data_IF_470109438602
#
_entry.id   IF_470109438602
#
_cell.length_a   1.000
_cell.length_b   1.000
_cell.length_c   1.000
_cell.angle_alpha   90.00
_cell.angle_beta   90.00
_cell.angle_gamma   90.00
#
_symmetry.space_group_name_H-M   'P 1'
#
loop_
_entity.id
_entity.type
_entity.pdbx_description
1 polymer ?
#
# COMPACT_ATOMS: atom_id res chain seq x y z
N UNK A 1 -3.63 -60.24 -18.62
CA UNK A 1 -3.65 -58.95 -18.52
C UNK A 1 -4.28 -57.57 -18.45
N UNK A 2 -5.82 -58.31 -19.16
CA UNK A 2 -7.16 -57.53 -18.94
C UNK A 2 -7.54 -57.34 -17.38
N UNK A 3 -7.34 -58.22 -16.73
CA UNK A 3 -7.92 -58.15 -15.17
C UNK A 3 -7.25 -56.93 -14.50
N UNK A 4 -5.79 -56.71 -15.14
CA UNK A 4 -5.23 -55.69 -13.99
C UNK A 4 -5.45 -54.27 -14.72
N UNK A 5 -5.84 -54.20 -15.87
CA UNK A 5 -6.00 -52.83 -16.62
C UNK A 5 -7.35 -52.24 -16.23
N UNK A 6 -7.82 -53.48 -16.40
CA UNK A 6 -9.79 -53.12 -15.95
C UNK A 6 -9.89 -53.09 -14.27
N UNK A 7 -9.02 -53.52 -13.42
CA UNK A 7 -8.78 -53.01 -12.08
C UNK A 7 -8.27 -51.47 -12.01
N UNK A 8 -7.67 -51.04 -12.56
CA UNK A 8 -6.50 -50.16 -12.53
C UNK A 8 -7.97 -48.69 -13.16
N UNK A 9 -8.38 -49.22 -14.21
CA UNK A 9 -8.90 -48.13 -14.92
C UNK A 9 -10.55 -48.27 -13.92
N UNK A 10 -11.23 -48.74 -13.31
CA UNK A 10 -11.88 -48.36 -11.95
C UNK A 10 -11.56 -47.91 -11.09
N UNK A 11 -10.46 -48.25 -10.47
CA UNK A 11 -9.94 -47.46 -9.79
C UNK A 11 -9.42 -45.86 -10.30
N UNK A 12 -9.13 -45.71 -11.16
CA UNK A 12 -9.41 -44.75 -11.89
C UNK A 12 -10.51 -43.80 -12.02
N UNK A 13 -11.45 -44.40 -12.12
CA UNK A 13 -13.10 -43.71 -12.06
C UNK A 13 -13.58 -43.70 -10.51
N UNK A 14 -12.73 -44.32 -9.48
CA UNK A 14 -13.22 -44.05 -8.28
C UNK A 14 -12.59 -42.80 -7.68
N UNK A 15 -11.39 -42.81 -8.20
CA UNK A 15 -10.22 -41.43 -7.45
C UNK A 15 -10.99 -40.33 -8.06
N UNK A 16 -11.37 -40.31 -9.61
CA UNK A 16 -11.93 -38.95 -10.44
C UNK A 16 -13.08 -38.78 -9.19
N UNK A 17 -13.62 -39.32 -9.15
CA UNK A 17 -15.27 -39.47 -8.55
C UNK A 17 -14.94 -38.40 -6.91
N UNK A 18 -14.09 -39.33 -6.56
CA UNK A 18 -13.52 -38.79 -4.96
C UNK A 18 -13.11 -37.21 -5.11
N UNK A 19 -12.29 -36.78 -6.42
CA UNK A 19 -11.22 -35.94 -6.52
C UNK A 19 -13.03 -34.60 -6.92
N UNK A 20 -13.26 -34.80 -7.54
CA UNK A 20 -15.07 -34.02 -8.04
C UNK A 20 -15.32 -34.08 -6.77
N UNK A 21 -16.30 -34.86 -5.86
CA UNK A 21 -16.67 -34.53 -4.93
C UNK A 21 -16.31 -33.60 -4.03
N UNK A 22 -14.57 -33.83 -3.70
CA UNK A 22 -13.53 -32.84 -2.89
C UNK A 22 -13.80 -32.00 -3.58
N UNK A 23 -13.37 -31.51 -4.88
CA UNK A 23 -13.44 -30.00 -5.20
C UNK A 23 -15.03 -29.52 -5.68
N UNK A 24 -16.21 -29.94 -5.23
CA UNK A 24 -18.05 -29.69 -5.20
C UNK A 24 -18.01 -29.17 -3.87
N UNK A 25 -17.47 -30.10 -2.55
CA UNK A 25 -17.38 -29.26 -1.25
C UNK A 25 -16.12 -28.29 -0.98
N UNK A 26 -15.42 -28.39 -1.50
CA UNK A 26 -14.66 -26.80 -1.76
C UNK A 26 -15.24 -26.01 -2.23
N UNK A 27 -15.59 -25.77 -3.43
CA UNK A 27 -16.78 -24.71 -3.95
C UNK A 27 -17.43 -24.39 -3.63
N UNK A 28 -18.24 -25.20 -2.69
CA UNK A 28 -19.49 -24.64 -2.38
C UNK A 28 -19.32 -24.05 -0.92
N UNK A 29 -18.20 -24.30 0.12
CA UNK A 29 -17.85 -23.75 1.51
C UNK A 29 -16.68 -22.41 0.76
N UNK A 30 -16.32 -22.19 0.14
CA UNK A 30 -16.23 -20.95 -0.96
C UNK A 30 -16.89 -20.10 -1.16
N UNK A 31 -18.17 -20.83 -1.86
CA UNK A 31 -19.22 -19.99 -2.15
C UNK A 31 -20.19 -19.62 -0.68
N UNK A 32 -19.81 -19.93 0.04
CA UNK A 32 -20.77 -19.68 1.29
C UNK A 32 -20.13 -18.83 2.11
N UNK A 33 -18.40 -18.87 1.88
CA UNK A 33 -17.67 -17.65 3.24
C UNK A 33 -17.37 -16.49 2.43
N UNK A 34 -17.51 -16.88 1.28
CA UNK A 34 -17.10 -15.51 0.52
C UNK A 34 -17.78 -14.73 -0.84
N UNK A 35 -19.05 -15.64 -1.23
CA UNK A 35 -20.32 -15.31 -1.84
C UNK A 35 -21.10 -14.16 -0.76
N UNK A 36 -21.97 -13.76 -1.59
CA UNK A 36 -22.85 -12.62 -0.92
C UNK A 36 -24.13 -13.76 -0.82
N UNK A 37 -24.38 -13.41 0.18
CA UNK A 37 -25.36 -14.51 1.00
C UNK A 37 -26.70 -14.75 0.78
N UNK A 38 -27.23 -13.84 -0.47
CA UNK A 38 -28.62 -13.12 -0.20
C UNK A 38 -29.45 -14.28 -0.92
N UNK A 39 -29.18 -15.24 -1.93
CA UNK A 39 -29.92 -16.18 -2.92
C UNK A 39 -29.72 -16.85 -3.67
N UNK A 40 -29.04 -18.40 -2.93
CA UNK A 40 -28.63 -19.41 -3.58
C UNK A 40 -29.03 -20.68 -3.02
N UNK A 41 -29.99 -21.24 -3.12
CA UNK A 41 -30.55 -22.22 -2.85
C UNK A 41 -28.88 -23.63 -2.71
N UNK A 42 -28.31 -23.63 -1.30
CA UNK A 42 -26.90 -24.10 -1.26
C UNK A 42 -27.27 -25.32 -1.24
N UNK A 43 -27.17 -26.42 -1.55
CA UNK A 43 -26.61 -27.65 -0.85
C UNK A 43 -25.81 -28.15 0.47
N UNK A 44 -25.21 -26.96 0.92
CA UNK A 44 -24.39 -26.82 2.02
C UNK A 44 -24.92 -25.75 3.11
N UNK A 45 -25.62 -26.43 4.37
CA UNK A 45 -25.71 -25.36 5.01
C UNK A 45 -24.52 -24.51 5.56
N UNK A 46 -24.48 -23.30 6.26
CA UNK A 46 -23.40 -22.46 7.14
C UNK A 46 -22.72 -23.23 7.94
N UNK A 47 -23.93 -24.51 9.15
CA UNK A 47 -22.84 -24.87 9.57
C UNK A 47 -21.97 -26.16 8.97
N UNK A 48 -22.93 -26.66 8.35
CA UNK A 48 -21.66 -27.75 7.61
C UNK A 48 -20.27 -26.86 7.15
N UNK A 49 -20.66 -25.66 6.20
CA UNK A 49 -19.23 -24.80 5.80
C UNK A 49 -18.62 -24.61 7.12
N UNK A 50 -18.62 -24.70 7.54
CA UNK A 50 -17.89 -24.34 9.34
C UNK A 50 -17.36 -25.51 9.49
N UNK A 51 -18.08 -26.60 9.70
CA UNK A 51 -17.23 -28.06 9.83
C UNK A 51 -16.39 -28.36 8.68
N UNK A 52 -16.66 -28.03 7.48
CA UNK A 52 -16.04 -28.78 6.35
C UNK A 52 -14.51 -27.39 6.69
N UNK A 53 -15.00 -26.40 6.59
CA UNK A 53 -14.06 -25.33 7.21
C UNK A 53 -12.73 -25.61 7.52
N UNK A 54 -13.45 -26.27 9.64
CA UNK A 54 -12.66 -26.65 10.29
C UNK A 54 -12.08 -27.53 10.17
N UNK A 55 -11.72 -28.37 9.04
CA UNK A 55 -10.75 -29.28 8.28
C UNK A 55 -10.04 -29.01 7.44
N UNK A 56 -10.57 -28.09 6.67
CA UNK A 56 -9.70 -27.55 5.77
C UNK A 56 -8.82 -26.10 6.02
N UNK A 57 -9.12 -25.09 7.53
CA UNK A 57 -8.44 -24.52 7.79
C UNK A 57 -7.28 -25.07 8.72
N UNK A 58 -5.88 -24.57 8.73
CA UNK A 58 -5.01 -25.09 10.01
C UNK A 58 -5.06 -25.20 11.46
N UNK A 59 -5.99 -26.44 11.92
CA UNK A 59 -5.71 -25.98 13.55
C UNK A 59 -4.36 -26.46 14.22
N UNK A 60 -3.62 -25.25 13.93
CA UNK A 60 -2.00 -25.55 14.63
C UNK A 60 -0.78 -25.37 13.63
N UNK A 61 0.21 -25.77 13.61
CA UNK A 61 1.78 -26.11 12.82
C UNK A 61 1.06 -26.54 11.73
N UNK A 62 0.41 -27.83 11.43
CA UNK A 62 0.61 -28.79 10.68
C UNK A 62 -0.32 -28.39 9.38
N UNK A 63 -0.38 -29.15 8.15
CA UNK A 63 -1.29 -29.33 6.63
C UNK A 63 -2.71 -29.82 7.41
N UNK A 64 -3.92 -28.84 6.89
CA UNK A 64 -4.82 -29.57 6.99
C UNK A 64 -5.19 -31.05 6.69
N UNK A 65 -6.49 -31.51 6.58
CA UNK A 65 -7.01 -32.81 6.45
C UNK A 65 -7.27 -33.06 4.99
N UNK A 66 -7.84 -31.49 4.68
CA UNK A 66 -7.68 -31.94 3.55
C UNK A 66 -6.62 -31.38 2.27
N UNK A 67 -5.35 -30.71 2.98
CA UNK A 67 -4.45 -30.73 2.05
C UNK A 67 -3.88 -32.10 2.26
N UNK A 68 -3.79 -33.10 3.63
CA UNK A 68 -3.03 -34.26 3.46
C UNK A 68 -3.89 -35.11 2.48
N UNK A 69 -5.37 -35.23 2.40
CA UNK A 69 -6.45 -36.14 1.43
C UNK A 69 -5.55 -35.68 -0.02
N UNK A 70 -5.65 -34.10 -0.75
CA UNK A 70 -5.53 -34.12 -1.73
C UNK A 70 -3.82 -34.47 -1.73
N UNK A 71 -3.21 -34.14 -1.14
CA UNK A 71 -1.89 -35.01 -1.82
C UNK A 71 -1.75 -36.05 -1.71
N UNK A 72 -2.46 -37.24 -0.66
CA UNK A 72 -2.68 -38.59 -0.74
C UNK A 72 -3.30 -38.82 -2.64
N UNK A 73 -4.52 -38.05 -2.60
CA UNK A 73 -5.17 -38.85 -3.97
C UNK A 73 -4.20 -37.99 -5.10
N UNK A 74 -2.73 -37.05 -5.03
CA UNK A 74 -2.41 -36.73 -6.10
C UNK A 74 -1.25 -37.61 -6.70
N UNK A 75 -0.95 -38.21 -5.07
CA UNK A 75 0.29 -39.60 -5.19
C UNK A 75 -0.42 -40.92 -6.08
N UNK A 76 -1.79 -40.94 -5.82
CA UNK A 76 -2.45 -41.94 -6.08
C UNK A 76 -2.69 -42.34 -7.37
N UNK A 77 -2.64 -40.73 -7.97
CA UNK A 77 -3.11 -40.42 -9.20
C UNK A 77 -1.62 -40.74 -10.02
N UNK A 78 -0.50 -39.65 -9.78
CA UNK A 78 0.66 -39.97 -10.17
C UNK A 78 0.77 -41.94 -10.49
N UNK A 79 0.70 -42.41 -9.37
CA UNK A 79 0.88 -44.15 -9.27
C UNK A 79 0.11 -44.39 -10.38
N UNK A 80 -1.05 -43.99 -10.54
CA UNK A 80 -2.02 -44.79 -11.31
C UNK A 80 -1.66 -44.42 -12.54
N UNK A 81 -1.24 -43.05 -13.19
CA UNK A 81 -0.59 -42.76 -14.54
C UNK A 81 0.43 -43.72 -15.34
N UNK A 82 1.36 -43.34 -13.92
CA UNK A 82 2.71 -44.53 -14.06
C UNK A 82 2.51 -45.98 -14.80
N UNK A 83 1.69 -46.78 -13.89
CA UNK A 83 0.99 -48.02 -14.55
C UNK A 83 0.37 -48.05 -15.82
N UNK A 84 -0.22 -46.83 -16.35
CA UNK A 84 -1.48 -46.67 -17.26
C UNK A 84 -0.72 -46.64 -18.65
N UNK A 85 0.83 -45.74 -18.46
CA UNK A 85 1.31 -45.70 -19.41
C UNK A 85 1.99 -46.20 -20.51
N UNK A 86 2.42 -47.73 -20.65
CA UNK A 86 2.86 -49.06 -20.96
C UNK A 86 1.76 -49.36 -22.61
N UNK A 87 0.59 -49.52 -21.97
CA UNK A 87 -0.64 -50.24 -23.03
C UNK A 87 -1.50 -49.83 -23.37
N UNK A 88 -1.89 -49.39 -24.10
CA UNK A 88 -3.31 -48.71 -24.97
C UNK A 88 -3.48 -47.40 -24.76
N UNK A 89 -4.43 -46.74 -25.76
CA UNK A 89 -4.77 -45.29 -25.65
C UNK A 89 -5.90 -45.28 -25.57
N UNK A 90 -6.45 -45.05 -24.69
CA UNK A 90 -8.29 -45.05 -23.85
C UNK A 90 -8.07 -43.56 -23.92
N UNK A 91 -8.57 -42.79 -24.93
CA UNK A 91 -8.76 -41.49 -25.02
C UNK A 91 -9.58 -40.30 -23.89
N UNK A 92 -9.86 -41.78 -23.35
CA UNK A 92 -11.56 -41.40 -22.46
C UNK A 92 -10.54 -41.67 -20.91
N UNK A 93 -9.34 -42.09 -20.42
CA UNK A 93 -8.77 -42.49 -19.79
C UNK A 93 -7.73 -41.25 -19.34
N UNK A 94 -7.67 -40.82 -20.37
CA UNK A 94 -6.49 -39.38 -20.77
C UNK A 94 -7.11 -38.78 -20.53
N UNK A 95 -8.38 -38.03 -21.17
CA UNK A 95 -9.01 -36.74 -20.28
C UNK A 95 -9.61 -37.12 -19.08
N UNK A 96 -9.86 -38.26 -18.21
CA UNK A 96 -10.27 -38.22 -16.88
C UNK A 96 -8.86 -37.93 -15.87
N UNK A 97 -8.27 -38.34 -16.28
CA UNK A 97 -6.47 -37.96 -15.43
C UNK A 97 -6.28 -36.81 -15.55
N UNK A 98 -5.89 -35.99 -17.03
CA UNK A 98 -6.21 -34.82 -16.89
C UNK A 98 -7.33 -33.63 -16.15
N UNK A 99 -8.16 -34.15 -16.34
CA UNK A 99 -9.07 -33.96 -15.47
C UNK A 99 -8.87 -33.69 -14.20
N UNK A 100 -8.88 -34.83 -13.63
CA UNK A 100 -8.32 -34.71 -12.28
C UNK A 100 -7.20 -34.11 -11.79
N UNK A 101 -6.20 -33.87 -12.60
CA UNK A 101 -4.83 -33.12 -12.51
C UNK A 101 -5.65 -31.58 -12.29
N UNK A 102 -5.98 -31.20 -13.00
CA UNK A 102 -6.31 -29.48 -13.47
C UNK A 102 -7.64 -29.48 -12.15
N UNK A 103 -8.20 -30.38 -11.52
CA UNK A 103 -9.34 -30.55 -10.26
C UNK A 103 -8.52 -29.91 -9.23
N UNK A 104 -7.47 -31.04 -9.16
CA UNK A 104 -6.56 -30.92 -7.51
C UNK A 104 -5.67 -29.87 -7.75
N UNK A 105 -4.96 -29.06 -8.69
CA UNK A 105 -4.08 -27.91 -8.86
C UNK A 105 -5.44 -27.22 -8.63
N UNK A 106 -6.14 -26.75 -9.11
CA UNK A 106 -7.55 -25.69 -8.56
C UNK A 106 -7.63 -26.23 -7.16
N UNK A 107 -7.75 -26.86 -6.39
CA UNK A 107 -7.84 -26.96 -4.97
C UNK A 107 -6.99 -26.68 -4.00
N UNK A 108 -5.38 -27.07 -4.67
CA UNK A 108 -3.84 -26.29 -4.24
C UNK A 108 -4.44 -25.26 -4.29
N UNK A 109 -4.30 -24.41 -5.17
CA UNK A 109 -4.79 -22.71 -5.16
C UNK A 109 -5.49 -22.69 -4.03
N UNK A 110 -6.80 -22.97 -4.00
CA UNK A 110 -7.65 -22.31 -3.09
C UNK A 110 -7.59 -22.66 -2.03
N UNK A 111 -6.26 -23.49 -1.89
CA UNK A 111 -5.77 -23.83 -0.26
C UNK A 111 -4.96 -23.18 -0.06
N UNK A 112 -3.87 -22.52 -0.99
CA UNK A 112 -2.91 -21.65 -0.58
C UNK A 112 -3.47 -20.57 0.08
N UNK A 113 -4.07 -19.68 -1.49
CA UNK A 113 -5.31 -18.85 -0.75
C UNK A 113 -6.23 -18.50 0.64
N UNK A 114 -6.97 -19.46 1.03
CA UNK A 114 -7.45 -19.46 2.17
C UNK A 114 -6.23 -19.63 2.99
N UNK A 115 -5.31 -19.49 3.22
CA UNK A 115 -4.27 -19.57 4.19
C UNK A 115 -3.45 -18.26 4.03
N UNK A 116 -3.09 -17.74 2.60
CA UNK A 116 -2.70 -15.98 2.86
C UNK A 116 -3.87 -14.98 3.21
N UNK A 117 -5.33 -15.48 3.03
CA UNK A 117 -6.56 -14.66 3.51
C UNK A 117 -6.84 -14.50 5.24
N UNK A 118 -6.31 -15.92 5.52
CA UNK A 118 -5.77 -16.01 7.21
C UNK A 118 -5.28 -14.80 7.72
N UNK A 119 -3.77 -15.46 7.14
CA UNK A 119 -2.77 -14.78 7.52
C UNK A 119 -2.70 -13.39 7.51
N UNK A 120 -3.21 -12.81 6.30
CA UNK A 120 -3.18 -11.45 6.01
C UNK A 120 -4.29 -10.45 7.17
N UNK A 121 -5.09 -11.42 7.24
CA UNK A 121 -6.38 -10.94 8.19
C UNK A 121 -5.53 -10.85 10.06
N UNK A 122 -4.76 -12.17 10.21
CA UNK A 122 -4.14 -11.80 11.76
C UNK A 122 -2.92 -10.42 11.07
N UNK A 123 -2.49 -10.57 10.28
CA UNK A 123 -1.20 -9.50 10.55
C UNK A 123 -2.06 -8.17 10.19
N UNK A 124 -2.95 -7.72 9.49
CA UNK A 124 -3.63 -6.46 10.09
C UNK A 124 -4.25 -5.98 11.39
N UNK A 125 -4.41 -7.45 11.91
CA UNK A 125 -4.95 -7.51 13.55
C UNK A 125 -3.65 -7.20 14.19
N UNK A 126 -2.50 -7.83 14.33
CA UNK A 126 -1.31 -7.18 14.54
C UNK A 126 -0.63 -6.07 14.38
N UNK A 127 -1.19 -5.03 12.91
CA UNK A 127 -0.26 -4.02 12.76
C UNK A 127 0.76 -4.46 12.31
N UNK A 128 0.82 -5.32 11.44
CA UNK A 128 1.98 -5.88 10.70
C UNK A 128 2.21 -5.62 9.45
N UNK A 129 1.78 -4.24 9.09
CA UNK A 129 1.53 -3.98 7.22
C UNK A 129 2.39 -4.28 6.29
N UNK A 130 3.45 -4.43 6.65
CA UNK A 130 4.42 -5.10 5.78
C UNK A 130 4.55 -6.34 5.10
N UNK A 131 4.03 -7.24 6.11
CA UNK A 131 3.50 -8.46 5.77
C UNK A 131 2.51 -8.84 5.47
N UNK A 132 1.62 -8.72 5.93
CA UNK A 132 0.20 -8.29 4.79
C UNK A 132 0.16 -7.47 3.51
N UNK A 133 0.95 -6.55 3.34
CA UNK A 133 1.11 -6.10 1.86
C UNK A 133 1.95 -7.34 1.24
N UNK A 134 2.91 -7.92 1.93
CA UNK A 134 4.11 -8.81 0.84
C UNK A 134 2.66 -10.69 0.78
N UNK A 135 1.60 -10.87 1.76
CA UNK A 135 0.40 -11.15 1.63
C UNK A 135 -0.28 -10.98 0.28
N UNK A 136 -0.55 -9.75 0.33
CA UNK A 136 -1.93 -9.24 -1.01
C UNK A 136 -0.84 -9.18 -2.47
N UNK A 137 0.51 -9.42 -2.19
CA UNK A 137 1.24 -9.40 -3.57
C UNK A 137 1.37 -10.98 -4.05
N UNK A 138 1.07 -11.85 -3.07
CA UNK A 138 1.43 -13.50 -3.11
C UNK A 138 -0.46 -14.22 -4.15
N UNK A 139 -1.49 -13.31 -2.79
CA UNK A 139 -2.56 -13.20 -3.60
C UNK A 139 -2.65 -12.98 -5.11
N UNK A 140 -2.27 -12.13 -5.12
CA UNK A 140 -2.31 -11.43 -6.77
C UNK A 140 -1.90 -12.07 -7.70
N UNK A 141 -0.73 -12.81 -7.19
CA UNK A 141 0.18 -13.11 -8.46
C UNK A 141 -0.40 -15.18 -8.39
N UNK A 142 -1.02 -15.29 -7.28
CA UNK A 142 -1.54 -16.97 -7.61
C UNK A 142 -3.10 -16.50 -8.14
N UNK A 143 -3.74 -15.47 -7.96
CA UNK A 143 -5.43 -15.49 -8.91
C UNK A 143 -4.98 -15.07 -10.11
N UNK A 144 -3.62 -14.11 -10.54
CA UNK A 144 -3.18 -14.31 -12.17
C UNK A 144 -2.49 -15.67 -12.74
N UNK A 145 -2.03 -16.41 -12.02
CA UNK A 145 -1.18 -17.15 -12.51
C UNK A 145 -2.61 -18.75 -12.88
N UNK A 146 -3.63 -18.40 -11.91
CA UNK A 146 -4.69 -19.67 -12.39
C UNK A 146 -5.48 -19.09 -13.24
N UNK A 147 -6.35 -20.56 -14.12
CA UNK A 147 -6.80 -20.34 -14.85
C UNK A 147 -8.39 -19.54 -14.55
N UNK A 148 -9.15 -19.20 -15.60
CA UNK A 148 -10.84 -18.34 -15.42
C UNK A 148 -11.16 -19.57 -14.53
N UNK A 149 -12.39 -18.81 -13.75
CA UNK A 149 -13.33 -19.79 -12.94
C UNK A 149 -13.99 -18.88 -12.21
N UNK A 150 -15.30 -19.67 -11.93
CA UNK A 150 -16.50 -18.50 -11.23
C UNK A 150 -15.97 -18.71 -9.92
N UNK A 151 -15.13 -19.56 -9.36
CA UNK A 151 -14.73 -19.59 -7.70
C UNK A 151 -13.25 -19.06 -8.21
N UNK A 152 -12.77 -18.43 -9.17
CA UNK A 152 -11.26 -18.16 -8.95
C UNK A 152 -11.31 -16.25 -9.27
N UNK A 153 -12.93 -16.36 -9.67
CA UNK A 153 -13.29 -14.72 -10.32
C UNK A 153 -13.52 -13.95 -8.82
N UNK A 154 -14.37 -15.07 -7.60
CA UNK A 154 -14.70 -14.65 -6.31
C UNK A 154 -13.63 -14.39 -5.48
N UNK A 155 -12.16 -15.26 -5.68
CA UNK A 155 -10.94 -15.17 -4.93
C UNK A 155 -10.19 -13.79 -5.93
N UNK A 156 -10.44 -13.07 -6.81
CA UNK A 156 -9.91 -12.20 -7.41
C UNK A 156 -10.88 -11.14 -6.46
N UNK A 157 -11.63 -11.07 -6.28
CA UNK A 157 -12.43 -10.14 -5.72
C UNK A 157 -12.27 -9.96 -3.95
N UNK A 158 -11.83 -11.11 -3.62
CA UNK A 158 -11.36 -11.71 -2.09
C UNK A 158 -10.05 -10.64 -1.94
N UNK A 159 -9.17 -10.89 -3.12
CA UNK A 159 -7.98 -10.38 -2.64
C UNK A 159 -7.91 -8.82 -3.04
N UNK A 160 -8.84 -8.61 -4.29
CA UNK A 160 -9.14 -6.75 -4.38
C UNK A 160 -9.48 -6.59 -2.91
N UNK A 161 -10.69 -6.51 -2.31
CA UNK A 161 -10.81 -6.51 -1.07
C UNK A 161 -9.90 -6.40 0.00
N UNK A 162 -9.23 -7.06 0.29
CA UNK A 162 -7.92 -7.14 1.06
C UNK A 162 -7.20 -6.11 0.84
N UNK A 163 -6.33 -6.15 -0.22
CA UNK A 163 -5.43 -4.68 -0.83
C UNK A 163 -6.24 -3.29 -0.76
N UNK A 164 -7.30 -3.02 -1.16
CA UNK A 164 -8.54 -1.70 -0.81
C UNK A 164 -8.24 -1.92 1.30
N UNK A 165 -8.16 -2.80 2.02
CA UNK A 165 -8.53 -2.73 2.81
C UNK A 165 -7.17 -2.22 3.58
N UNK A 166 -6.19 -3.20 3.35
CA UNK A 166 -4.86 -2.60 3.42
C UNK A 166 -5.12 -0.83 3.17
N UNK A 167 -5.04 -0.63 1.71
CA UNK A 167 -4.88 0.74 1.60
C UNK A 167 -5.40 1.30 1.71
N UNK A 168 -6.87 1.47 2.63
CA UNK A 168 -7.23 2.61 3.69
C UNK A 168 -6.69 2.17 4.88
N UNK A 169 -6.11 1.61 5.51
CA UNK A 169 -5.05 1.30 6.89
C UNK A 169 -3.71 2.42 6.45
N UNK A 170 -3.21 2.07 5.62
CA UNK A 170 -2.01 2.56 5.37
C UNK A 170 -2.10 3.73 4.68
N UNK A 171 -3.35 4.89 4.30
CA UNK A 171 -4.02 6.22 4.21
C UNK A 171 -4.00 6.35 5.02
N UNK A 172 -4.74 5.84 6.72
CA UNK A 172 -4.71 6.62 7.74
C UNK A 172 -3.80 6.54 8.74
N UNK A 173 -2.72 5.83 8.02
CA UNK A 173 -1.30 5.75 9.08
C UNK A 173 -0.39 6.66 8.36
N UNK A 174 -0.51 6.95 7.51
CA UNK A 174 0.25 8.50 6.79
C UNK A 174 -0.52 9.76 7.17
N UNK A 175 -1.88 9.89 7.42
CA UNK A 175 -2.72 11.13 7.88
C UNK A 175 -1.79 10.75 9.97
N UNK A 176 -2.11 9.81 10.49
CA UNK A 176 -1.49 9.80 11.80
C UNK A 176 -0.35 10.46 11.95
N UNK A 177 0.51 9.69 10.71
CA UNK A 177 1.86 10.49 10.77
C UNK A 177 2.26 11.80 10.52
N UNK A 178 1.52 12.16 9.50
CA UNK A 178 1.56 13.79 9.45
C UNK A 178 0.13 14.41 9.23
N UNK A 179 -0.02 15.68 10.05
CA UNK A 179 -1.11 16.48 10.24
C UNK A 179 -0.17 17.17 9.30
N UNK A 180 -0.84 17.83 7.96
CA UNK A 180 -0.78 19.08 7.18
C UNK A 180 -2.13 19.83 7.43
N UNK A 181 -2.48 21.08 7.55
CA UNK A 181 -2.90 22.03 7.54
C UNK A 181 -2.56 23.44 7.51
N UNK A 182 -3.47 24.53 6.88
CA UNK A 182 -2.66 25.54 6.47
C UNK A 182 -1.94 26.68 7.44
N UNK A 183 -0.88 26.79 7.40
CA UNK A 183 0.42 27.27 7.96
C UNK A 183 0.69 26.17 9.37
N UNK A 184 0.19 25.27 9.48
CA UNK A 184 0.72 24.22 10.45
C UNK A 184 1.13 22.80 9.50
N UNK A 185 1.81 22.09 10.57
CA UNK A 185 2.79 20.89 10.02
C UNK A 185 2.94 20.16 11.48
N UNK A 186 1.98 19.14 11.68
CA UNK A 186 2.73 17.98 13.09
C UNK A 186 3.49 16.75 12.06
N UNK A 187 4.28 16.11 12.81
CA UNK A 187 4.99 15.22 12.41
C UNK A 187 5.09 14.45 13.39
N UNK A 188 4.93 13.16 13.39
CA UNK A 188 4.89 12.04 14.67
C UNK A 188 5.68 10.70 14.19
N UNK A 189 6.13 10.20 14.99
CA UNK A 189 7.35 8.89 14.19
C UNK A 189 6.78 7.73 13.62
N UNK A 190 7.04 7.50 12.52
CA UNK A 190 6.33 6.90 11.75
C UNK A 190 6.30 5.18 11.86
N UNK A 191 6.31 4.92 12.79
CA UNK A 191 6.28 3.39 13.37
C UNK A 191 6.95 2.01 12.62
N UNK A 192 7.50 1.95 11.32
CA UNK A 192 7.75 1.17 10.46
C UNK A 192 6.61 1.71 9.11
N UNK A 193 5.67 2.57 8.93
CA UNK A 193 4.83 2.82 7.64
C UNK A 193 5.90 2.76 6.70
N UNK A 194 6.94 3.78 6.68
CA UNK A 194 7.81 4.06 5.26
C UNK A 194 8.01 2.36 4.58
N UNK A 195 8.41 0.97 5.18
CA UNK A 195 8.55 0.15 4.91
C UNK A 195 6.91 -0.68 4.66
N UNK A 196 6.47 -0.58 4.92
CA UNK A 196 5.23 -0.87 4.85
C UNK A 196 4.62 -0.20 3.12
N UNK A 197 4.50 1.03 3.52
CA UNK A 197 4.26 1.40 2.36
C UNK A 197 5.08 1.46 0.88
N UNK A 198 6.42 1.14 1.03
CA UNK A 198 7.36 0.14 0.09
C UNK A 198 7.45 -1.33 -0.31
N UNK A 199 6.91 -1.87 0.75
CA UNK A 199 5.80 -3.09 0.51
C UNK A 199 4.67 -3.01 -0.18
N UNK A 200 3.68 -2.42 0.09
CA UNK A 200 2.72 -1.85 -0.78
C UNK A 200 2.57 -1.46 -2.35
N UNK A 201 4.20 -1.35 -2.98
CA UNK A 201 4.45 -0.13 -3.54
C UNK A 201 3.66 0.90 -3.97
N UNK A 202 3.20 1.34 -2.79
CA UNK A 202 2.39 2.84 -2.71
C UNK A 202 3.47 4.28 -2.27
N UNK A 203 4.76 4.06 -1.79
CA UNK A 203 5.62 4.64 -1.25
C UNK A 203 5.57 5.87 -2.16
N UNK A 204 6.22 5.84 -3.35
CA UNK A 204 6.15 7.09 -4.46
C UNK A 204 5.29 7.89 -4.20
N UNK A 205 3.58 7.64 -4.47
CA UNK A 205 2.54 8.19 -4.29
C UNK A 205 2.50 8.42 -3.09
N UNK A 206 2.72 8.48 -2.00
CA UNK A 206 2.51 8.90 -0.85
C UNK A 206 3.11 10.31 -0.39
N UNK A 207 4.69 9.94 -1.00
CA UNK A 207 5.71 10.76 -0.91
C UNK A 207 5.25 12.14 -1.50
N UNK A 208 4.86 12.12 -3.02
CA UNK A 208 4.14 12.89 -3.82
C UNK A 208 3.02 13.75 -3.19
N UNK A 209 2.58 13.20 -2.51
CA UNK A 209 1.16 13.76 -1.76
C UNK A 209 0.84 14.84 -0.89
N UNK A 210 2.63 14.20 0.31
CA UNK A 210 2.33 14.85 0.80
C UNK A 210 3.78 15.81 0.57
N UNK A 211 4.27 15.80 0.17
CA UNK A 211 5.06 16.96 -0.33
C UNK A 211 4.28 17.88 -1.22
N UNK A 212 3.19 17.75 -1.75
CA UNK A 212 2.51 18.44 -2.36
C UNK A 212 1.96 19.32 -1.45
N UNK A 213 1.23 18.76 -0.38
CA UNK A 213 0.43 19.13 0.85
C UNK A 213 1.43 20.18 1.40
N UNK A 214 2.85 19.69 1.81
CA UNK A 214 3.36 20.04 2.49
C UNK A 214 3.86 21.74 1.72
N UNK A 215 4.00 21.57 0.33
CA UNK A 215 4.01 22.85 -0.44
C UNK A 215 3.41 23.41 -0.43
N UNK A 216 1.95 23.34 -0.85
CA UNK A 216 0.78 24.15 -0.57
C UNK A 216 0.77 24.67 0.88
N UNK A 217 0.51 24.32 1.81
CA UNK A 217 0.15 24.60 2.84
C UNK A 217 1.32 25.53 3.68
N UNK A 218 2.71 25.23 3.68
CA UNK A 218 3.88 25.49 4.51
C UNK A 218 4.56 26.59 3.23
N UNK A 219 4.96 25.81 2.18
CA UNK A 219 6.22 26.33 1.94
C UNK A 219 5.76 27.83 0.81
N UNK A 220 5.01 27.46 0.11
CA UNK A 220 4.20 28.04 -1.14
C UNK A 220 3.71 29.69 0.03
N UNK A 221 2.85 29.49 1.02
CA UNK A 221 2.89 30.42 1.97
C UNK A 221 4.73 31.43 2.49
N UNK A 222 5.47 30.76 2.35
CA UNK A 222 6.37 31.42 2.98
C UNK A 222 7.15 32.23 1.70
N UNK A 223 6.76 31.24 0.42
CA UNK A 223 7.66 32.06 -0.43
C UNK A 223 6.66 33.36 -1.20
N UNK A 224 4.97 33.06 -0.77
CA UNK A 224 4.33 34.63 -1.19
C UNK A 224 4.35 35.71 -0.15
N UNK A 225 4.77 35.21 1.25
CA UNK A 225 4.64 36.26 2.13
C UNK A 225 5.69 36.24 3.60
N UNK A 226 6.75 36.97 2.94
CA UNK A 226 8.38 37.30 3.73
C UNK A 226 7.65 37.50 5.33
N UNK A 227 6.76 37.92 5.50
CA UNK A 227 6.52 38.14 7.15
C UNK A 227 5.90 36.43 7.92
N UNK A 228 6.01 35.89 7.57
CA UNK A 228 5.29 34.10 7.75
C UNK A 228 6.82 34.37 8.51
N UNK A 229 7.00 33.87 9.73
CA UNK A 229 8.18 33.50 10.53
C UNK A 229 7.88 31.59 10.85
N UNK A 230 8.59 30.91 10.27
CA UNK A 230 8.43 29.10 10.80
C UNK A 230 8.85 29.31 12.68
N UNK A 231 7.82 29.33 12.77
CA UNK A 231 7.94 28.87 14.76
C UNK A 231 7.72 26.85 15.32
N UNK A 232 8.66 26.37 15.59
CA UNK A 232 9.00 25.21 15.37
C UNK A 232 9.08 24.76 16.87
N UNK A 233 8.33 23.93 17.45
CA UNK A 233 7.77 23.56 18.86
C UNK A 233 7.44 21.88 18.85
N UNK A 234 8.58 21.17 19.61
CA UNK A 234 8.60 19.67 19.48
C UNK A 234 8.41 19.11 18.11
N UNK A 235 6.73 18.33 17.77
CA UNK A 235 6.34 17.95 17.05
C UNK A 235 6.00 18.85 15.90
N UNK A 236 5.99 20.28 15.89
CA UNK A 236 5.03 20.90 15.25
C UNK A 236 5.49 22.22 14.77
N UNK A 237 5.25 22.21 13.13
CA UNK A 237 5.61 23.62 12.91
C UNK A 237 4.72 24.45 12.64
N UNK A 238 3.97 25.79 13.16
CA UNK A 238 3.46 26.67 12.83
C UNK A 238 4.24 28.11 11.82
N UNK A 239 3.19 28.24 10.76
CA UNK A 239 3.50 29.59 10.22
C UNK A 239 3.06 31.04 10.90
N UNK A 240 3.40 31.72 11.88
CA UNK A 240 2.88 33.24 12.64
C UNK A 240 3.82 34.20 11.31
N UNK A 241 2.66 35.00 11.70
CA UNK A 241 2.83 36.46 11.66
C UNK A 241 3.15 37.38 12.47
N UNK A 242 4.64 37.78 12.58
CA UNK A 242 5.38 38.80 13.78
C UNK A 242 4.16 39.74 13.89
N UNK A 243 2.95 40.40 15.21
CA UNK A 243 2.20 41.35 15.25
C UNK A 243 3.30 42.68 15.21
N UNK A 244 2.66 43.63 14.57
CA UNK A 244 4.13 44.78 14.45
C UNK A 244 4.12 45.07 15.98
N UNK A 245 5.93 45.25 16.47
CA UNK A 245 5.84 45.17 17.27
C UNK A 245 5.81 46.93 17.88
N UNK A 246 4.57 46.47 19.28
CA UNK A 246 4.56 47.62 19.88
C UNK A 246 5.25 47.73 20.37
N UNK A 247 6.25 48.57 20.41
CA UNK A 247 7.14 49.42 21.45
C UNK A 247 6.30 50.39 21.97
N UNK A 248 5.49 50.09 22.38
CA UNK A 248 4.73 51.18 23.43
C UNK A 248 5.84 52.01 24.35
N UNK A 249 6.45 53.22 24.02
CA UNK A 249 7.14 54.16 24.77
C UNK A 249 6.68 55.27 23.64
N UNK A 250 5.51 56.29 24.44
CA UNK A 250 5.04 57.59 24.24
C UNK A 250 6.15 58.27 23.52
N UNK A 251 5.29 59.06 22.39
CA UNK A 251 4.97 60.54 22.20
C UNK A 251 4.07 60.83 21.16
N UNK A 252 3.58 61.46 20.92
CA UNK A 252 2.47 62.19 20.09
C UNK A 252 3.07 62.59 19.01
N UNK A 253 2.74 62.36 17.91
CA UNK A 253 2.59 63.40 16.84
C UNK A 253 1.97 62.73 15.68
N UNK A 254 1.54 62.95 14.27
CA UNK A 254 0.28 62.80 13.74
C UNK A 254 0.70 62.26 12.39
N UNK A 255 -0.71 61.39 11.75
CA UNK A 255 -0.95 60.78 10.72
C UNK A 255 -0.31 61.10 9.10
N UNK A 256 0.61 60.57 8.80
CA UNK A 256 0.56 59.88 7.27
C UNK A 256 0.03 59.22 6.70
N UNK A 257 -0.95 58.81 5.57
CA UNK A 257 -1.54 57.62 4.99
C UNK A 257 -0.22 57.15 4.22
N UNK A 258 0.48 56.50 4.19
CA UNK A 258 1.54 55.66 3.16
C UNK A 258 1.22 54.79 2.23
N UNK A 259 0.57 55.52 1.60
CA UNK A 259 0.04 54.84 -0.09
C UNK A 259 1.18 54.39 -0.55
N UNK A 260 1.89 53.08 -0.52
CA UNK A 260 3.26 52.34 -1.04
C UNK A 260 2.74 51.07 -1.08
N UNK A 261 2.41 50.99 -2.91
CA UNK A 261 2.02 49.05 -3.16
C UNK A 261 2.96 48.24 -2.69
N UNK A 262 2.45 47.06 -2.33
CA UNK A 262 3.49 45.92 -1.62
C UNK A 262 4.24 44.90 -2.58
N UNK A 263 4.99 46.07 -2.96
CA UNK A 263 5.52 45.50 -4.50
C UNK A 263 7.45 45.81 -4.71
N UNK A 264 7.64 45.39 -3.18
CA UNK A 264 9.46 44.58 -3.45
C UNK A 264 9.84 44.00 -2.36
N UNK A 265 10.30 42.72 -2.87
CA UNK A 265 11.31 42.18 -2.01
C UNK A 265 12.51 42.72 -1.69
N UNK A 266 12.81 43.38 -0.61
CA UNK A 266 14.21 43.61 -0.51
C UNK A 266 14.86 42.73 0.06
N UNK A 267 16.25 43.01 -0.91
CA UNK A 267 17.58 41.77 -0.44
C UNK A 267 17.43 40.92 0.10
N UNK A 268 16.93 41.52 1.63
CA UNK A 268 17.06 40.96 3.34
C UNK A 268 15.83 40.38 3.40
N UNK A 269 14.85 40.07 2.20
CA UNK A 269 13.21 39.83 2.84
C UNK A 269 13.65 37.92 2.15
N UNK A 270 14.64 38.05 0.61
CA UNK A 270 14.61 37.01 -0.48
C UNK A 270 15.82 36.23 0.56
N UNK A 271 17.13 36.33 1.75
CA UNK A 271 17.04 35.67 2.20
C UNK A 271 16.67 35.16 3.39
N UNK A 272 16.17 35.71 4.06
CA UNK A 272 14.83 35.35 5.18
C UNK A 272 13.96 34.40 4.90
N UNK A 273 13.70 33.92 3.50
CA UNK A 273 12.62 33.06 3.18
C UNK A 273 13.27 31.60 2.63
N UNK A 274 14.42 31.93 1.72
CA UNK A 274 15.99 31.01 1.90
C UNK A 274 16.03 30.49 3.35
N UNK A 275 16.12 31.06 4.47
CA UNK A 275 16.12 30.46 5.44
C UNK A 275 15.35 29.83 6.30
N UNK A 276 13.98 30.78 5.99
CA UNK A 276 12.99 29.72 6.07
C UNK A 276 12.67 28.35 5.92
N UNK A 277 12.77 28.71 4.80
CA UNK A 277 12.74 27.48 3.36
C UNK A 277 13.63 26.08 4.16
N UNK A 278 15.30 26.90 4.60
CA UNK A 278 16.02 26.02 5.13
C UNK A 278 15.70 25.21 6.42
N UNK A 279 15.20 25.80 7.62
CA UNK A 279 14.45 25.54 8.66
C UNK A 279 12.99 24.55 8.69
N UNK A 280 12.76 24.43 7.40
CA UNK A 280 11.29 23.56 7.19
C UNK A 280 12.04 22.13 6.66
N UNK A 281 13.09 21.79 6.19
CA UNK A 281 13.85 21.02 5.41
C UNK A 281 14.41 20.55 6.85
N UNK A 282 15.59 20.91 7.25
CA UNK A 282 15.62 21.15 8.71
C UNK A 282 14.97 20.33 9.91
N UNK A 283 13.99 20.62 9.96
CA UNK A 283 12.52 20.14 10.59
C UNK A 283 12.49 18.70 10.39
N UNK A 284 11.82 18.65 8.41
CA UNK A 284 11.36 17.67 8.32
C UNK A 284 12.47 16.56 8.34
N UNK A 285 13.67 16.61 8.08
CA UNK A 285 14.91 15.72 8.29
C UNK A 285 15.41 15.33 9.69
N UNK A 286 14.93 15.67 10.34
CA UNK A 286 15.00 16.08 12.07
C UNK A 286 13.79 14.45 12.12
N UNK A 287 12.74 15.03 11.99
CA UNK A 287 11.70 13.94 12.34
C UNK A 287 12.01 13.22 11.76
N UNK A 288 12.18 12.92 10.39
CA UNK A 288 12.28 11.58 9.29
C UNK A 288 13.84 11.10 8.85
N UNK A 289 14.26 11.36 9.55
CA UNK A 289 16.15 10.74 9.19
C UNK A 289 15.79 10.02 7.71
N UNK A 290 15.21 9.28 7.75
CA UNK A 290 15.73 8.03 6.61
C UNK A 290 14.84 8.14 5.24
N UNK A 291 14.09 9.30 5.15
CA UNK A 291 13.01 9.97 4.36
C UNK A 291 13.78 10.86 3.86
N UNK A 292 14.85 10.51 2.65
CA UNK A 292 15.86 11.15 1.79
C UNK A 292 14.98 11.77 0.67
N UNK A 293 14.31 10.72 0.61
CA UNK A 293 13.48 10.56 -1.03
C UNK A 293 12.35 11.62 -0.74
N UNK A 294 11.77 12.28 0.10
CA UNK A 294 10.73 12.88 0.13
C UNK A 294 11.38 14.69 0.46
N UNK A 295 12.77 14.60 0.61
CA UNK A 295 12.96 16.04 0.79
C UNK A 295 13.23 16.10 -0.99
N UNK A 296 13.76 14.91 -1.75
CA UNK A 296 14.56 15.14 -3.28
C UNK A 296 12.98 15.54 -4.20
N UNK A 297 11.83 14.69 -3.69
CA UNK A 297 10.72 15.46 -4.50
C UNK A 297 9.88 16.92 -4.00
N UNK A 298 9.88 17.18 -2.96
CA UNK A 298 9.38 17.98 -2.42
C UNK A 298 10.48 19.47 -2.95
N UNK A 299 11.83 19.29 -3.00
CA UNK A 299 12.62 19.94 -4.05
C UNK A 299 12.47 19.88 -5.41
N UNK A 300 12.46 19.20 -6.02
CA UNK A 300 13.14 18.80 -7.78
C UNK A 300 11.18 18.99 -8.06
N UNK A 301 10.80 18.64 -7.65
CA UNK A 301 8.89 18.35 -8.19
C UNK A 301 8.09 19.97 -7.44
N UNK A 302 7.95 20.36 -6.52
CA UNK A 302 7.38 21.53 -6.32
C UNK A 302 7.63 22.58 -5.60
N UNK A 303 9.23 22.65 -5.10
CA UNK A 303 9.86 24.12 -4.47
C UNK A 303 11.18 25.01 -5.47
N UNK A 304 11.61 24.06 -6.43
CA UNK A 304 12.93 24.58 -7.74
C UNK A 304 12.27 25.39 -8.18
N UNK A 305 11.10 25.61 -9.09
CA UNK A 305 10.80 26.39 -9.85
C UNK A 305 10.08 27.51 -9.40
N UNK A 306 9.74 27.73 -8.13
CA UNK A 306 8.70 28.83 -7.52
C UNK A 306 10.28 29.57 -6.51
N UNK A 307 11.21 28.99 -5.99
CA UNK A 307 12.08 29.47 -5.74
C UNK A 307 13.01 29.93 -6.66
N UNK A 308 13.12 29.41 -8.08
CA UNK A 308 14.18 29.86 -9.29
C UNK A 308 13.56 30.90 -9.85
N UNK A 309 12.27 31.06 -9.82
CA UNK A 309 11.11 32.66 -9.98
C UNK A 309 11.64 33.29 -8.88
N UNK A 310 11.74 33.30 -8.22
CA UNK A 310 11.66 33.97 -6.79
C UNK A 310 13.11 34.77 -7.15
N UNK A 311 14.10 34.09 -7.24
CA UNK A 311 15.36 34.18 -7.69
C UNK A 311 15.47 35.48 -8.57
N UNK A 312 15.33 34.88 -9.93
CA UNK A 312 14.87 35.82 -10.91
C UNK A 312 14.31 36.79 -10.85
N UNK A 313 13.43 37.01 -10.07
CA UNK A 313 12.43 38.28 -9.54
C UNK A 313 13.46 39.27 -8.84
N UNK A 314 13.92 39.12 -7.69
CA UNK A 314 15.06 39.23 -6.91
C UNK A 314 16.44 39.50 -7.26
N UNK A 315 16.62 39.43 -8.57
CA UNK A 315 18.40 39.73 -9.17
C UNK A 315 18.39 41.22 -9.03
N UNK A 316 19.37 41.25 -8.74
CA UNK A 316 20.03 43.23 -9.03
C UNK A 316 19.98 43.67 -10.19
N UNK A 317 19.72 44.48 -10.66
CA UNK A 317 19.47 45.26 -12.01
C UNK A 317 21.01 45.61 -12.37
N UNK A 318 21.93 45.84 -11.31
CA UNK A 318 23.31 46.76 -11.37
C UNK A 318 24.25 45.39 -10.81
N UNK A 319 24.92 45.43 -11.34
CA UNK A 319 26.86 44.59 -11.15
C UNK A 319 27.11 44.69 -10.19
N UNK A 320 26.85 46.09 -9.56
CA UNK A 320 27.82 46.71 -8.18
C UNK A 320 27.15 45.86 -7.10
N UNK A 321 25.40 45.44 -7.29
CA UNK A 321 24.75 45.08 -5.85
C UNK A 321 24.86 43.31 -5.87
N UNK A 322 25.76 43.02 -7.18
CA UNK A 322 25.44 41.29 -7.05
C UNK A 322 26.51 40.88 -6.33
N UNK A 323 27.30 41.12 -5.85
CA UNK A 323 28.73 40.86 -4.95
C UNK A 323 27.95 40.83 -3.21
N UNK A 324 26.77 42.01 -2.97
CA UNK A 324 26.02 42.02 -1.89
C UNK A 324 25.32 40.79 -1.81
N UNK A 325 24.33 41.12 -3.01
CA UNK A 325 23.81 39.74 -3.28
C UNK A 325 23.93 38.26 -2.80
N UNK A 326 24.89 38.19 -3.69
CA UNK A 326 25.71 36.75 -3.35
C UNK A 326 26.22 36.59 -1.56
N UNK A 327 26.77 37.55 -0.95
CA UNK A 327 27.10 37.46 -0.01
C UNK A 327 26.16 37.05 1.09
N UNK A 328 24.64 37.64 0.75
CA UNK A 328 23.65 37.69 1.58
C UNK A 328 22.68 36.13 1.53
N UNK A 329 22.88 35.92 0.17
CA UNK A 329 22.35 34.56 0.00
C UNK A 329 23.09 33.15 0.27
N UNK A 330 24.55 33.18 0.12
CA UNK A 330 25.59 32.07 0.86
C UNK A 330 25.08 31.61 2.33
N UNK A 331 24.48 30.36 3.11
CA UNK A 331 24.28 29.92 4.05
C UNK A 331 25.38 30.35 4.55
N UNK A 332 25.41 30.72 5.82
CA UNK A 332 25.88 30.62 7.45
C UNK A 332 26.30 29.16 7.67
#
# INVERSE_FOLDING_TARGET
>A
MSATTEALTRKLGELHEEVASLKARVVEAVRIFHGSSANASSSMSIDEAMQFAAKWCRQGEGPSEVQIRMRELEAVLTDTVAHLQPDTPHHDNQTQIQQSHEMLQLLHVLSQLDVLFQHFDAQVHANAFEVAAADVSAMDRLVRDSPSSPVMDMMRVQARMRQNQLRCLLDAEVDAVCVTSPNKLELFPPQNLWASLQAANRLAFHLDALAAAMFRHILHPLVADPTLVPQIHANTLTLLSKPPSTSSSSSSAPLVPATAPPSSLTAGSFAKVLQHVLSVFQFIHAHWTDQSLLGNVLWNTHLSTPLLALVVHNLPSSVSDLAAFKATVQPL
#
